data_IF_132053819927
#
_entry.id   IF_132053819927
#
_cell.length_a   1.000
_cell.length_b   1.000
_cell.length_c   1.000
_cell.angle_alpha   90.00
_cell.angle_beta   90.00
_cell.angle_gamma   90.00
#
_symmetry.space_group_name_H-M   'P 1'
#
loop_
_entity.id
_entity.type
_entity.pdbx_description
1 polymer ?
#
# COMPACT_ATOMS: atom_id res chain seq x y z
N UNK A 1 -9.71 8.63 11.60
CA UNK A 1 -9.70 7.78 11.73
C UNK A 1 -8.71 6.77 11.34
N UNK A 2 -8.45 5.49 11.13
CA UNK A 2 -7.54 4.59 11.49
C UNK A 2 -6.96 4.55 10.01
N UNK A 3 -7.94 4.85 8.89
CA UNK A 3 -7.33 5.29 7.37
C UNK A 3 -6.29 5.65 7.28
N UNK A 4 -6.62 7.43 7.77
CA UNK A 4 -5.47 8.54 7.66
C UNK A 4 -4.55 8.13 8.99
N UNK A 5 -4.99 8.03 9.86
CA UNK A 5 -3.92 8.01 10.51
C UNK A 5 -2.43 6.94 10.41
N UNK A 6 -2.97 5.66 9.75
CA UNK A 6 -2.03 4.26 10.41
C UNK A 6 -1.73 4.14 8.57
N UNK A 7 -3.25 3.63 8.01
CA UNK A 7 -2.51 3.37 6.02
C UNK A 7 -2.28 4.35 5.61
N UNK A 8 -2.44 5.57 5.08
CA UNK A 8 -2.07 6.40 4.33
C UNK A 8 -0.36 6.66 4.75
N UNK A 9 -0.07 6.80 6.03
CA UNK A 9 1.59 6.87 5.77
C UNK A 9 2.09 5.63 5.49
N UNK A 10 1.67 4.19 5.95
CA UNK A 10 2.62 2.98 5.98
C UNK A 10 2.32 2.81 3.78
N UNK A 11 1.45 3.36 3.53
CA UNK A 11 1.54 3.04 2.34
C UNK A 11 2.13 3.76 1.82
N UNK A 12 2.76 5.16 1.86
CA UNK A 12 3.45 5.86 1.83
C UNK A 12 4.99 5.62 1.71
N UNK A 13 5.28 5.32 3.32
CA UNK A 13 6.53 4.74 3.30
C UNK A 13 6.87 3.10 2.93
N UNK A 14 6.10 2.28 2.31
CA UNK A 14 6.17 1.13 1.60
C UNK A 14 6.52 1.57 0.23
N UNK A 15 5.69 2.80 -0.43
CA UNK A 15 6.17 3.35 -2.14
C UNK A 15 7.22 3.61 -2.06
N UNK A 16 7.98 4.61 -0.98
CA UNK A 16 9.23 5.05 -1.37
C UNK A 16 10.91 4.22 -0.67
N UNK A 17 10.46 3.69 -0.13
CA UNK A 17 11.35 2.56 0.31
C UNK A 17 12.08 1.56 -0.48
N UNK A 18 13.44 1.51 -0.62
CA UNK A 18 13.88 0.75 -1.43
C UNK A 18 14.10 -0.84 -0.79
N UNK A 19 13.26 -1.68 -1.18
CA UNK A 19 13.74 -2.91 -0.90
C UNK A 19 14.95 -4.20 -1.71
N UNK A 20 15.51 -4.66 -0.37
CA UNK A 20 16.07 -5.48 -1.29
C UNK A 20 15.44 -7.11 -1.66
N UNK A 21 14.39 -7.41 -1.59
CA UNK A 21 13.41 -8.42 -1.67
C UNK A 21 12.00 -7.66 -1.44
N UNK A 22 11.44 -7.70 -2.86
CA UNK A 22 10.08 -7.09 -2.89
C UNK A 22 9.43 -8.29 -2.52
N UNK A 23 9.32 -9.18 -2.04
CA UNK A 23 8.47 -10.36 -2.39
C UNK A 23 8.47 -10.34 -0.75
N UNK A 24 9.02 -10.04 -0.13
CA UNK A 24 9.21 -10.32 1.36
C UNK A 24 8.67 -8.81 1.71
N UNK A 25 8.84 -7.50 0.86
CA UNK A 25 8.44 -6.07 1.45
C UNK A 25 6.88 -6.58 1.37
N UNK A 26 6.40 -7.18 0.38
CA UNK A 26 4.76 -7.14 0.10
C UNK A 26 4.01 -8.27 1.19
N UNK A 27 4.61 -9.32 1.37
CA UNK A 27 4.07 -10.52 2.63
C UNK A 27 3.92 -10.09 3.87
N UNK A 28 4.89 -8.94 4.45
CA UNK A 28 4.86 -8.31 5.82
C UNK A 28 4.11 -7.11 5.09
N UNK A 29 4.09 -6.26 4.79
CA UNK A 29 3.15 -5.18 4.28
C UNK A 29 1.39 -6.06 4.33
N UNK A 30 1.38 -7.35 3.29
CA UNK A 30 -0.14 -8.01 3.68
C UNK A 30 -0.05 -8.27 4.88
N UNK A 31 0.64 -8.27 6.22
CA UNK A 31 0.20 -9.06 7.34
C UNK A 31 -0.16 -7.59 8.59
N UNK A 32 0.06 -6.68 7.84
CA UNK A 32 0.04 -4.92 8.25
C UNK A 32 -1.37 -4.57 7.99
N UNK A 33 -1.44 -5.41 6.46
CA UNK A 33 -2.88 -4.80 6.06
C UNK A 33 -3.98 -5.97 6.95
N UNK A 34 -4.01 -6.92 7.26
CA UNK A 34 -4.77 -8.08 8.33
C UNK A 34 -4.93 -7.48 9.44
N UNK A 35 -3.18 -7.04 10.36
CA UNK A 35 -3.93 -6.05 11.21
C UNK A 35 -4.67 -4.71 11.56
N UNK A 36 -4.93 -4.31 10.50
CA UNK A 36 -5.45 -2.88 10.02
C UNK A 36 -7.10 -3.27 10.10
N UNK A 37 -6.83 -4.65 9.35
CA UNK A 37 -8.35 -5.06 8.96
C UNK A 37 -9.74 -4.93 10.09
N UNK A 38 -9.48 -4.73 10.95
CA UNK A 38 -10.55 -5.22 11.93
C UNK A 38 -11.09 -3.03 12.08
N UNK A 39 -9.91 -2.54 12.19
CA UNK A 39 -10.31 -0.42 12.34
C UNK A 39 -10.57 -0.39 10.85
N UNK A 40 -10.29 -0.67 9.48
CA UNK A 40 -10.52 0.00 8.55
C UNK A 40 -11.02 -1.34 7.81
N UNK A 41 -11.58 -2.45 7.76
CA UNK A 41 -12.57 -3.29 6.70
C UNK A 41 -11.63 -4.28 6.16
N UNK A 42 -12.41 -4.15 4.69
CA UNK A 42 -11.96 -5.48 3.85
C UNK A 42 -10.62 -4.82 3.52
N UNK A 43 -9.42 -5.37 2.58
CA UNK A 43 -8.23 -4.76 1.30
C UNK A 43 -9.01 -6.05 0.31
N UNK A 44 -8.53 -5.07 -0.98
CA UNK A 44 -8.51 -5.43 -2.45
C UNK A 44 -6.99 -4.50 -3.01
N UNK A 45 -6.02 -5.88 -3.26
CA UNK A 45 -4.70 -4.97 -3.68
C UNK A 45 -3.99 -4.23 -2.97
N UNK A 46 -4.14 -4.73 -1.44
CA UNK A 46 -3.40 -3.52 -0.66
C UNK A 46 -4.69 -2.24 -0.29
N UNK A 47 -5.72 -2.13 -1.19
CA UNK A 47 -6.21 -0.91 -1.17
C UNK A 47 -7.53 -0.83 0.09
N UNK A 48 -8.18 0.00 1.02
CA UNK A 48 -9.18 -0.57 1.90
C UNK A 48 -10.61 -0.04 0.69
N UNK A 49 -11.59 -1.16 1.16
CA UNK A 49 -12.41 -1.39 0.10
C UNK A 49 -13.67 -0.02 0.59
N UNK A 50 -13.61 -0.04 1.57
CA UNK A 50 -14.52 1.18 2.35
C UNK A 50 -14.02 2.65 2.37
N UNK A 51 -12.41 2.60 1.81
CA UNK A 51 -11.68 4.07 1.55
C UNK A 51 -11.39 4.13 0.12
N UNK A 52 -11.95 3.09 -0.89
CA UNK A 52 -11.56 2.71 -2.18
C UNK A 52 -10.84 3.61 -3.43
N UNK A 53 -11.92 5.10 -2.93
CA UNK A 53 -12.14 6.14 -4.24
C UNK A 53 -10.52 6.84 -3.56
N UNK A 54 -10.51 7.31 -1.70
CA UNK A 54 -9.57 8.07 -1.59
C UNK A 54 -8.55 7.38 -1.58
N UNK A 55 -8.00 5.81 -1.35
CA UNK A 55 -6.99 5.58 -1.07
C UNK A 55 -6.43 5.24 -2.81
N UNK A 56 -7.22 5.16 -3.68
CA UNK A 56 -6.48 5.43 -5.22
C UNK A 56 -5.97 6.87 -5.60
N UNK A 57 -6.46 7.99 -4.59
CA UNK A 57 -5.35 9.36 -4.58
C UNK A 57 -4.22 9.51 -3.87
N UNK A 58 -3.67 7.70 -3.85
CA UNK A 58 -1.94 7.88 -3.31
C UNK A 58 -1.13 8.32 -4.16
N UNK A 59 -0.13 9.27 -3.33
CA UNK A 59 0.74 10.18 -4.12
C UNK A 59 1.93 9.91 -3.38
N UNK A 60 3.06 10.00 -4.04
CA UNK A 60 4.15 10.42 -3.67
C UNK A 60 5.04 11.97 -3.97
N UNK A 61 5.63 12.58 -3.31
CA UNK A 61 6.43 13.47 -3.67
C UNK A 61 7.51 13.28 -4.31
N UNK A 62 8.16 12.33 -4.25
CA UNK A 62 9.00 11.19 -4.75
C UNK A 62 9.02 10.26 -5.77
N UNK A 63 10.03 10.71 -6.27
CA UNK A 63 10.47 9.63 -7.64
C UNK A 63 10.38 8.34 -7.47
N UNK A 64 9.90 7.45 -7.67
CA UNK A 64 10.01 6.09 -7.28
C UNK A 64 11.47 5.51 -7.29
N UNK A 65 12.12 4.65 -6.53
CA UNK A 65 12.97 4.36 -6.18
C UNK A 65 13.10 2.88 -7.26
N UNK A 66 11.96 2.09 -7.38
CA UNK A 66 12.26 1.08 -8.21
C UNK A 66 11.09 1.15 -9.74
N UNK A 67 11.69 0.08 -10.94
CA UNK A 67 10.83 -0.38 -11.72
C UNK A 67 9.22 -0.57 -11.33
N UNK A 68 7.92 -0.19 -11.52
CA UNK A 68 7.00 -1.41 -11.32
C UNK A 68 7.26 -2.36 -11.21
N UNK A 69 6.61 -3.59 -10.55
CA UNK A 69 6.13 -4.68 -10.32
C UNK A 69 5.50 -5.08 -11.04
N UNK A 70 5.69 -6.52 -12.00
CA UNK A 70 4.54 -6.81 -12.85
C UNK A 70 3.70 -7.46 -11.74
N UNK A 71 2.57 -8.09 -12.41
CA UNK A 71 1.64 -8.43 -11.64
C UNK A 71 0.54 -8.37 -10.92
N UNK A 72 0.88 -6.67 -10.61
CA UNK A 72 -0.42 -5.61 -9.82
C UNK A 72 -0.67 -4.96 -10.60
N UNK A 73 -2.23 -4.67 -10.87
CA UNK A 73 -3.04 -3.53 -11.41
C UNK A 73 -2.64 -2.31 -11.19
N UNK A 74 -2.87 -1.53 -12.81
CA UNK A 74 -1.73 -0.55 -12.93
C UNK A 74 -1.85 1.01 -11.83
N UNK A 75 -3.41 0.83 -10.62
CA UNK A 75 -3.94 1.60 -9.85
C UNK A 75 -3.97 1.31 -8.53
N UNK A 76 -2.82 -0.07 -8.20
CA UNK A 76 -1.93 -0.50 -6.91
C UNK A 76 -0.92 -0.13 -6.81
N UNK A 77 -0.50 0.70 -5.59
CA UNK A 77 0.31 1.07 -4.67
C UNK A 77 1.55 0.02 -4.53
N UNK A 78 1.00 -1.28 -4.27
CA UNK A 78 1.73 -1.94 -4.33
C UNK A 78 2.82 -2.61 -5.36
N UNK A 79 1.91 -2.21 -6.45
CA UNK A 79 3.00 -2.22 -7.85
C UNK A 79 4.68 -1.08 -7.93
N UNK A 80 4.25 -0.56 -6.65
CA UNK A 80 5.44 0.89 -7.13
C UNK A 80 6.22 0.32 -5.59
#
# INVERSE_FOLDING_TARGET
AAFQAFYMPLSTQFVTRQYTNDKDAIFAFGEILKALSPAIGRFRWGLPEKHFAMALLWRTGDSFPMPRRQGFPSWCWAGW
#
